data_IF_336811527465
#
_entry.id   IF_336811527465
#
_cell.length_a   1.000
_cell.length_b   1.000
_cell.length_c   1.000
_cell.angle_alpha   90.00
_cell.angle_beta   90.00
_cell.angle_gamma   90.00
#
_symmetry.space_group_name_H-M   'P 1'
#
loop_
_entity.id
_entity.type
_entity.pdbx_description
1 polymer ?
#
# COMPACT_ATOMS: atom_id res chain seq x y z
N UNK A 1 6.21 0.27 -9.21
CA UNK A 1 6.42 1.24 -9.30
C UNK A 1 5.42 2.40 -8.12
N UNK A 2 5.91 2.97 -7.17
CA UNK A 2 4.94 4.30 -6.33
C UNK A 2 4.16 5.25 -6.52
N UNK A 3 3.09 5.73 -6.69
CA UNK A 3 2.24 6.53 -7.14
C UNK A 3 3.15 7.77 -6.45
N UNK A 4 3.80 8.69 -7.62
CA UNK A 4 4.40 10.23 -7.16
C UNK A 4 3.61 10.50 -7.02
N UNK A 5 2.62 10.50 -6.33
CA UNK A 5 1.91 11.89 -5.48
C UNK A 5 2.05 11.10 -3.84
N UNK A 6 3.35 9.70 -3.67
CA UNK A 6 3.73 9.58 -2.71
C UNK A 6 5.04 10.36 -2.32
N UNK A 7 5.24 10.47 -3.15
CA UNK A 7 6.71 11.72 -3.27
C UNK A 7 6.63 13.11 -2.37
N UNK A 8 7.39 13.27 -1.63
CA UNK A 8 7.42 14.49 -1.06
C UNK A 8 7.52 16.02 -1.71
N UNK A 9 8.70 15.41 -3.12
CA UNK A 9 8.84 16.96 -3.82
C UNK A 9 7.47 17.26 -4.64
N UNK A 10 7.02 15.97 -4.86
CA UNK A 10 5.22 16.27 -5.77
C UNK A 10 4.87 16.72 -4.70
N UNK A 11 4.32 16.66 -3.14
CA UNK A 11 3.70 17.14 -2.64
C UNK A 11 3.81 18.63 -2.67
N UNK A 12 5.31 19.21 -2.13
CA UNK A 12 5.91 20.28 -2.00
C UNK A 12 5.49 21.17 -3.34
N UNK A 13 5.50 20.68 -4.72
CA UNK A 13 5.10 21.17 -5.96
C UNK A 13 4.22 21.17 -6.26
N UNK A 14 2.42 20.60 -5.43
CA UNK A 14 1.12 21.24 -5.70
C UNK A 14 1.04 22.18 -4.74
N UNK A 15 1.78 21.83 -3.40
CA UNK A 15 1.14 23.35 -2.52
C UNK A 15 1.80 24.54 -2.86
N UNK A 16 2.83 24.41 -3.50
CA UNK A 16 3.75 25.71 -4.30
C UNK A 16 2.81 26.31 -5.29
N UNK A 17 1.82 25.33 -5.73
CA UNK A 17 0.53 25.61 -7.01
C UNK A 17 -0.62 25.94 -6.18
N UNK A 18 -0.94 25.69 -5.41
CA UNK A 18 -2.32 26.01 -4.80
C UNK A 18 -3.10 24.65 -4.36
N UNK A 19 -2.67 24.10 -4.33
CA UNK A 19 -3.42 22.89 -4.39
C UNK A 19 -3.18 22.65 -2.85
N UNK A 20 -4.43 22.45 -1.89
CA UNK A 20 -4.56 22.09 -0.37
C UNK A 20 -3.95 21.01 0.05
N UNK A 21 -3.47 21.01 1.69
CA UNK A 21 -3.43 19.51 1.79
C UNK A 21 -4.31 18.66 1.63
N UNK A 22 -5.85 19.32 1.90
CA UNK A 22 -6.97 18.04 2.03
C UNK A 22 -6.89 17.73 0.32
N UNK A 23 -6.80 18.05 -0.30
CA UNK A 23 -6.86 17.71 -1.60
C UNK A 23 -5.66 16.63 -1.91
N UNK A 24 -5.12 16.95 -1.79
CA UNK A 24 -3.06 15.91 -1.50
C UNK A 24 -3.62 15.00 -1.09
N UNK A 25 -4.26 14.62 0.50
CA UNK A 25 -4.75 13.32 0.95
C UNK A 25 -5.79 12.71 0.43
N UNK A 26 -6.70 14.01 -0.20
CA UNK A 26 -7.68 13.05 -0.78
C UNK A 26 -7.81 12.12 -2.05
N UNK A 27 -6.45 12.61 -2.89
CA UNK A 27 -6.02 12.05 -3.83
C UNK A 27 -4.96 10.29 -3.06
N UNK A 28 -3.81 11.34 -1.97
CA UNK A 28 -3.66 9.90 -1.82
C UNK A 28 -4.33 8.65 -1.32
N UNK A 29 -5.46 8.91 -0.72
CA UNK A 29 -6.43 8.42 0.08
C UNK A 29 -6.70 7.29 -0.77
N UNK A 30 -7.75 7.77 -2.00
CA UNK A 30 -8.38 7.40 -3.27
C UNK A 30 -7.44 6.27 -3.78
N UNK A 31 -6.07 6.79 -4.44
CA UNK A 31 -5.01 5.93 -4.62
C UNK A 31 -4.55 5.24 -4.22
N UNK A 32 -4.10 5.44 -3.04
CA UNK A 32 -4.06 3.78 -2.05
C UNK A 32 -5.10 2.74 -1.87
N UNK A 33 -6.24 3.91 -1.79
CA UNK A 33 -7.21 2.56 -1.52
C UNK A 33 -7.68 1.28 -2.89
N UNK A 34 -7.56 2.15 -3.38
CA UNK A 34 -7.92 1.58 -5.05
C UNK A 34 -6.77 0.35 -5.36
N UNK A 35 -5.21 0.54 -5.34
CA UNK A 35 -4.18 -0.04 -5.65
C UNK A 35 -4.29 -1.27 -4.59
N UNK A 36 -4.67 -0.90 -3.40
CA UNK A 36 -4.67 -2.27 -2.17
C UNK A 36 -5.46 -3.33 -3.14
N UNK A 37 -6.91 -2.83 -3.23
CA UNK A 37 -7.98 -3.61 -4.07
C UNK A 37 -7.56 -4.27 -4.74
N UNK A 38 -6.65 -3.53 -6.03
CA UNK A 38 -6.37 -4.41 -7.16
C UNK A 38 -5.61 -5.59 -6.76
N UNK A 39 -4.61 -4.89 -5.75
CA UNK A 39 -3.74 -6.08 -5.44
C UNK A 39 -4.31 -7.28 -4.70
N UNK A 40 -4.75 -7.10 -4.15
CA UNK A 40 -5.97 -8.18 -3.08
C UNK A 40 -7.34 -8.90 -4.15
N UNK A 41 -7.48 -8.51 -5.65
CA UNK A 41 -8.12 -9.19 -6.39
C UNK A 41 -7.04 -9.81 -7.33
N UNK A 42 -6.23 -9.02 -7.92
CA UNK A 42 -4.89 -10.28 -8.25
C UNK A 42 -4.62 -11.19 -7.86
N UNK A 43 -4.42 -11.44 -6.39
CA UNK A 43 -3.79 -12.77 -5.58
C UNK A 43 -4.97 -13.46 -5.25
N UNK A 44 -6.63 -12.69 -5.18
CA UNK A 44 -8.04 -13.62 -4.96
C UNK A 44 -8.00 -14.53 -6.34
N UNK A 45 -8.15 -13.51 -7.47
CA UNK A 45 -7.97 -14.24 -9.07
C UNK A 45 -6.39 -15.27 -9.10
N UNK A 46 -5.78 -15.66 -8.71
CA UNK A 46 -4.57 -16.17 -9.09
C UNK A 46 -4.91 -17.60 -8.10
N UNK A 47 -5.88 -17.36 -6.56
CA UNK A 47 -6.03 -18.45 -5.93
C UNK A 47 -7.45 -19.06 -6.96
N UNK A 48 -8.65 -18.74 -7.18
CA UNK A 48 -9.26 -19.12 -8.08
C UNK A 48 -8.63 -19.77 -9.31
N UNK A 49 -7.47 -19.57 -10.02
CA UNK A 49 -6.88 -20.03 -11.09
C UNK A 49 -5.92 -20.95 -10.91
N UNK A 50 -5.65 -21.33 -9.49
CA UNK A 50 -4.79 -22.23 -8.73
C UNK A 50 -3.12 -22.33 -9.62
N UNK A 51 -3.36 -20.99 -9.38
CA UNK A 51 -1.88 -20.19 -9.88
C UNK A 51 -0.89 -20.10 -8.70
N UNK A 52 -0.43 -21.31 -7.55
CA UNK A 52 -0.42 -20.50 -6.20
C UNK A 52 1.88 -20.08 -6.41
N UNK A 53 2.13 -20.39 -7.12
CA UNK A 53 3.31 -19.70 -7.45
C UNK A 53 3.48 -18.84 -7.97
N UNK A 54 2.32 -18.11 -8.47
CA UNK A 54 1.87 -16.59 -9.21
C UNK A 54 1.94 -16.01 -7.79
N UNK A 55 1.34 -16.29 -6.79
CA UNK A 55 0.64 -15.50 -5.43
C UNK A 55 2.28 -14.96 -4.95
N UNK A 56 3.23 -16.24 -4.78
CA UNK A 56 4.54 -15.69 -3.96
C UNK A 56 5.01 -14.56 -4.29
N UNK A 57 4.87 -14.21 -5.95
CA UNK A 57 5.35 -13.10 -6.24
C UNK A 57 4.56 -11.78 -5.38
N UNK A 58 4.08 -11.96 -4.97
CA UNK A 58 3.20 -10.97 -4.35
C UNK A 58 3.39 -10.79 -2.51
N UNK A 59 4.00 -11.86 -2.22
CA UNK A 59 4.78 -11.92 -0.46
C UNK A 59 5.62 -11.43 -0.39
N UNK A 60 5.97 -10.91 1.19
CA UNK A 60 7.12 -10.66 0.94
C UNK A 60 7.87 -11.79 2.45
N UNK A 61 8.99 -12.28 2.73
CA UNK A 61 9.27 -12.96 3.79
C UNK A 61 9.75 -11.58 4.97
N UNK A 62 9.57 -12.46 6.00
CA UNK A 62 9.59 -11.75 7.44
C UNK A 62 10.13 -12.62 8.07
N UNK A 63 11.58 -12.48 8.62
CA UNK A 63 12.58 -13.59 9.03
C UNK A 63 12.14 -13.17 10.90
N UNK A 64 11.53 -12.07 11.27
CA UNK A 64 10.82 -11.49 12.78
C UNK A 64 10.34 -12.48 13.11
N UNK A 65 9.81 -13.60 12.19
CA UNK A 65 8.74 -14.52 12.65
C UNK A 65 6.95 -14.13 13.17
N UNK A 66 6.33 -15.27 13.07
CA UNK A 66 5.31 -14.91 13.64
C UNK A 66 5.56 -14.84 15.66
N UNK A 67 3.92 -15.08 16.21
CA UNK A 67 3.97 -14.74 17.29
C UNK A 67 4.52 -15.74 18.09
N UNK A 68 5.30 -17.18 17.75
CA UNK A 68 5.68 -18.13 17.52
C UNK A 68 7.16 -18.19 17.46
N UNK A 69 8.08 -17.30 16.51
CA UNK A 69 9.12 -17.41 16.41
C UNK A 69 9.20 -17.99 15.10
N UNK A 70 8.07 -18.39 14.29
CA UNK A 70 8.81 -19.20 13.15
C UNK A 70 8.42 -18.39 12.07
N UNK A 71 9.25 -18.06 11.02
CA UNK A 71 8.97 -17.29 9.67
C UNK A 71 8.06 -17.30 8.90
N UNK A 72 6.98 -15.84 8.37
CA UNK A 72 6.03 -15.93 8.20
C UNK A 72 6.27 -15.20 6.45
N UNK A 73 5.27 -15.32 6.00
CA UNK A 73 4.90 -14.64 4.75
C UNK A 73 3.61 -13.75 4.69
N UNK A 74 3.89 -12.94 4.62
CA UNK A 74 2.79 -11.57 4.51
C UNK A 74 2.56 -10.70 2.67
N UNK A 75 1.29 -10.41 2.46
CA UNK A 75 0.88 -9.89 1.43
C UNK A 75 1.72 -8.22 1.45
N UNK A 76 2.98 -8.32 0.71
CA UNK A 76 3.41 -6.96 0.46
C UNK A 76 2.99 -5.57 -0.28
N UNK A 77 3.08 -4.42 0.52
CA UNK A 77 2.84 -3.67 -0.10
C UNK A 77 3.49 -2.07 -0.16
N UNK A 78 5.07 -2.39 -0.11
CA UNK A 78 5.69 -1.01 0.18
C UNK A 78 6.38 -1.00 -1.26
N UNK A 79 6.08 -1.63 -2.61
CA UNK A 79 6.46 -0.94 -3.73
C UNK A 79 5.51 0.01 -4.28
N UNK A 80 3.80 -0.01 -3.47
CA UNK A 80 3.02 1.01 -3.44
C UNK A 80 3.33 2.23 -3.32
N UNK A 81 3.75 2.23 -1.94
CA UNK A 81 4.18 3.35 -0.77
C UNK A 81 5.26 2.90 -0.08
N UNK A 82 6.57 3.69 -0.03
CA UNK A 82 7.61 3.85 0.63
C UNK A 82 6.77 3.52 2.09
N UNK A 83 7.72 2.64 2.95
CA UNK A 83 7.63 2.75 4.70
C UNK A 83 6.01 2.01 4.46
N UNK A 84 5.21 1.49 3.89
CA UNK A 84 3.83 0.59 4.10
C UNK A 84 3.99 -0.64 3.98
N UNK A 85 4.60 -1.36 4.67
CA UNK A 85 4.66 -2.85 4.32
C UNK A 85 3.60 -3.96 4.15
N UNK A 86 2.86 -3.97 5.03
CA UNK A 86 1.57 -4.91 5.48
C UNK A 86 0.73 -4.05 4.59
N UNK A 87 -0.92 -4.91 5.16
CA UNK A 87 -1.86 -4.45 5.02
C UNK A 87 -2.38 -3.88 6.35
N UNK A 88 -1.84 -3.66 7.62
CA UNK A 88 -2.19 -3.09 8.82
C UNK A 88 -1.64 -1.81 8.34
N UNK A 89 -0.19 -1.32 7.76
CA UNK A 89 0.23 -0.06 7.32
C UNK A 89 -0.63 0.26 6.67
N UNK A 90 -0.98 0.02 5.91
CA UNK A 90 -2.07 -0.08 4.56
C UNK A 90 -3.14 1.06 5.34
N UNK A 91 -3.88 0.31 6.26
CA UNK A 91 -5.17 0.43 7.01
C UNK A 91 -4.72 1.78 7.79
N UNK A 92 -3.75 1.86 8.91
CA UNK A 92 -3.30 2.69 9.58
C UNK A 92 -2.71 4.22 8.65
N UNK A 93 -2.50 3.91 7.54
CA UNK A 93 -2.41 5.21 6.65
C UNK A 93 -3.54 5.72 5.85
N UNK A 94 -4.24 4.85 5.93
CA UNK A 94 -5.79 5.39 5.29
C UNK A 94 -6.67 5.83 6.31
N UNK A 95 -6.57 5.63 7.80
CA UNK A 95 -7.16 6.27 8.83
C UNK A 95 -6.80 7.54 8.91
N UNK A 96 -5.18 7.83 8.54
CA UNK A 96 -4.88 9.04 9.27
C UNK A 96 -4.73 10.24 7.84
N UNK A 97 -4.99 9.45 6.83
CA UNK A 97 -4.96 10.28 5.28
C UNK A 97 -6.64 10.78 5.65
N UNK A 98 -7.73 9.94 6.46
CA UNK A 98 -8.95 9.78 6.16
C UNK A 98 -8.90 11.19 7.48
N UNK A 99 -8.38 11.34 8.76
CA UNK A 99 -8.53 12.24 9.77
C UNK A 99 -7.85 13.67 9.24
N UNK A 100 -7.25 13.70 8.13
CA UNK A 100 -6.54 15.10 7.80
C UNK A 100 -7.29 15.30 6.23
N UNK A 101 -8.55 14.42 6.41
CA UNK A 101 -9.49 15.42 5.02
C UNK A 101 -10.20 16.49 5.35
#
# INVERSE_FOLDING_TARGET
MSDKIFDKEVCDYLLKFGVTNKQINDLKFSNLKQLTIDRLKIIAKLLEEEKFEDVQNHLAYSPAGDGMGDDNYYIFFYDLVDGINDLNDVCNYLKELKKNK
#
